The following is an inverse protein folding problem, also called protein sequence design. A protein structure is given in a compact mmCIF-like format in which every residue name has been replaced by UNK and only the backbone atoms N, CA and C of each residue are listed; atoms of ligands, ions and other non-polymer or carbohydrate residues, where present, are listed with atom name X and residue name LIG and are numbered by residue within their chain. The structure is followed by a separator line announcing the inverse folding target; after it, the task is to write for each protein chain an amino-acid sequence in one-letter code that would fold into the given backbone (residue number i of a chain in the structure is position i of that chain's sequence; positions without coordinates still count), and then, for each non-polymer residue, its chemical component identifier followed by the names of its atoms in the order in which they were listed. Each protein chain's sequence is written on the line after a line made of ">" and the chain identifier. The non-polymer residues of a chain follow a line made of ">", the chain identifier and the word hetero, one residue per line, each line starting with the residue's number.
data_IF_620518753104
#
_entry.id   IF_620518753104
#
_cell.length_a   1.000
_cell.length_b   1.000
_cell.length_c   1.000
_cell.angle_alpha   90.00
_cell.angle_beta   90.00
_cell.angle_gamma   90.00
#
_symmetry.space_group_name_H-M   'P 1'
#
loop_
_entity.id
_entity.type
_entity.pdbx_description
1 polymer ?
#
# COMPACT_ATOMS: atom_id res chain seq x y z
N UNK A 1 36.65 -55.38 27.58
CA UNK A 1 37.41 -54.00 27.07
C UNK A 1 37.79 -53.57 25.90
N UNK A 2 37.26 -52.61 25.27
CA UNK A 2 37.35 -51.10 25.27
C UNK A 2 38.80 -51.38 24.00
N UNK A 3 39.05 -50.65 23.04
CA UNK A 3 38.26 -49.32 22.52
C UNK A 3 37.71 -49.15 21.46
N UNK A 4 36.47 -48.37 21.25
CA UNK A 4 36.42 -47.74 19.58
C UNK A 4 36.81 -46.76 19.19
N UNK A 5 37.36 -46.93 18.48
CA UNK A 5 37.87 -45.98 17.22
C UNK A 5 37.30 -44.50 16.79
N UNK A 6 37.44 -43.14 17.27
CA UNK A 6 37.03 -42.21 16.88
C UNK A 6 36.56 -41.58 15.62
N UNK A 7 35.10 -41.46 15.78
CA UNK A 7 34.03 -40.26 15.02
C UNK A 7 35.27 -38.80 14.29
N UNK A 8 35.59 -38.75 13.29
CA UNK A 8 35.59 -37.25 12.66
C UNK A 8 34.66 -36.85 11.64
N UNK A 9 33.52 -36.10 12.39
CA UNK A 9 32.85 -35.52 11.29
C UNK A 9 33.11 -34.57 11.09
N UNK A 10 32.60 -33.51 9.88
CA UNK A 10 33.09 -32.36 9.25
C UNK A 10 32.36 -32.09 8.22
N UNK A 11 30.92 -32.00 8.26
CA UNK A 11 29.94 -30.66 7.65
C UNK A 11 30.67 -29.39 7.25
N UNK A 12 29.53 -29.25 5.99
CA UNK A 12 29.58 -27.74 5.39
C UNK A 12 29.48 -28.36 3.91
N UNK A 13 27.85 -28.21 3.52
CA UNK A 13 27.22 -27.19 3.08
C UNK A 13 27.76 -26.31 1.31
N UNK A 14 26.40 -26.36 1.01
CA UNK A 14 26.66 -25.32 -0.24
C UNK A 14 25.88 -25.79 -1.45
N UNK A 15 24.61 -26.06 -1.85
CA UNK A 15 24.02 -26.43 -2.82
C UNK A 15 24.15 -25.49 -3.86
N UNK A 16 24.48 -25.12 -4.94
CA UNK A 16 24.72 -24.56 -6.52
C UNK A 16 23.36 -23.54 -6.45
N UNK A 17 23.24 -22.10 -6.30
CA UNK A 17 22.52 -21.34 -7.29
C UNK A 17 21.99 -21.63 -8.79
N UNK A 18 20.55 -21.40 -8.72
CA UNK A 18 19.92 -21.75 -10.22
C UNK A 18 19.04 -20.31 -10.31
N UNK A 19 20.30 -19.48 -11.18
CA UNK A 19 18.93 -18.41 -11.88
C UNK A 19 19.31 -18.74 -13.36
N UNK A 20 18.11 -18.53 -14.23
CA UNK A 20 18.12 -17.79 -15.55
C UNK A 20 16.56 -17.66 -16.17
N UNK A 21 16.21 -17.10 -16.34
CA UNK A 21 15.06 -16.36 -16.76
C UNK A 21 15.18 -16.95 -18.71
N UNK A 22 14.44 -17.26 -19.32
CA UNK A 22 13.57 -16.92 -20.27
C UNK A 22 13.07 -17.85 -21.41
N UNK A 23 11.67 -16.86 -21.90
CA UNK A 23 10.68 -17.32 -22.55
C UNK A 23 11.11 -17.92 -23.94
N UNK A 24 10.03 -19.03 -24.32
CA UNK A 24 10.38 -19.05 -25.93
C UNK A 24 9.78 -20.91 -26.27
N UNK A 25 8.61 -20.33 -26.62
CA UNK A 25 7.83 -21.28 -27.71
C UNK A 25 8.58 -22.82 -27.47
N UNK A 26 7.61 -23.68 -27.59
CA UNK A 26 8.24 -25.02 -28.18
C UNK A 26 6.33 -25.77 -28.59
N UNK A 27 6.18 -25.87 -29.48
CA UNK A 27 4.77 -26.51 -30.48
C UNK A 27 5.13 -27.61 -29.91
N UNK A 28 3.70 -28.65 -30.41
CA UNK A 28 4.28 -29.91 -30.17
C UNK A 28 5.21 -30.65 -30.49
N UNK A 29 6.20 -31.64 -29.45
CA UNK A 29 6.76 -32.65 -30.02
C UNK A 29 6.29 -33.86 -29.41
N UNK A 30 5.62 -35.18 -30.17
CA UNK A 30 5.32 -36.27 -29.63
C UNK A 30 5.59 -37.01 -28.32
N UNK A 31 4.98 -38.10 -28.32
CA UNK A 31 5.34 -38.64 -27.44
C UNK A 31 6.74 -39.73 -27.61
N UNK A 32 7.95 -39.55 -26.91
CA UNK A 32 9.34 -39.99 -26.86
C UNK A 32 8.90 -41.04 -26.07
N UNK A 33 9.18 -42.67 -25.94
CA UNK A 33 9.06 -43.39 -25.30
C UNK A 33 10.58 -43.46 -24.41
N UNK A 34 10.30 -43.22 -23.20
CA UNK A 34 12.07 -43.67 -22.31
C UNK A 34 12.53 -42.24 -21.60
N UNK A 35 12.58 -40.66 -21.59
CA UNK A 35 12.46 -39.90 -21.00
C UNK A 35 11.72 -39.61 -20.08
N UNK A 36 12.15 -39.74 -18.57
CA UNK A 36 11.93 -39.54 -17.26
C UNK A 36 11.75 -37.92 -17.68
N UNK A 37 9.83 -37.68 -17.89
CA UNK A 37 9.90 -35.94 -17.38
C UNK A 37 9.79 -36.29 -16.01
N UNK A 38 10.71 -35.22 -15.45
CA UNK A 38 11.00 -34.98 -14.34
C UNK A 38 9.43 -34.47 -13.94
N UNK A 39 8.81 -35.30 -12.72
CA UNK A 39 7.36 -34.49 -12.51
C UNK A 39 7.30 -33.18 -12.01
N UNK A 40 7.33 -32.37 -12.99
CA UNK A 40 7.07 -30.61 -13.08
C UNK A 40 5.69 -30.63 -11.66
N UNK A 41 6.03 -30.39 -11.01
CA UNK A 41 4.98 -30.12 -9.30
C UNK A 41 4.09 -29.24 -10.38
N UNK A 42 2.70 -29.90 -10.64
CA UNK A 42 1.49 -29.23 -10.99
C UNK A 42 1.37 -27.72 -10.02
N UNK A 43 1.91 -26.83 -10.44
CA UNK A 43 1.58 -25.60 -9.68
C UNK A 43 0.13 -25.15 -9.99
N UNK A 44 -0.50 -26.21 -9.39
CA UNK A 44 -2.21 -26.00 -9.80
C UNK A 44 -2.46 -24.74 -8.89
N UNK A 45 -3.13 -23.51 -9.50
CA UNK A 45 -3.39 -22.67 -8.75
C UNK A 45 -4.88 -22.90 -7.87
N UNK A 46 -5.33 -22.34 -6.80
CA UNK A 46 -6.36 -22.43 -6.13
C UNK A 46 -7.11 -21.11 -6.11
N UNK A 47 -8.06 -21.34 -5.91
CA UNK A 47 -9.33 -19.84 -6.00
C UNK A 47 -9.05 -19.26 -4.53
N UNK A 48 -8.89 -18.07 -4.33
CA UNK A 48 -9.02 -17.20 -2.96
C UNK A 48 -10.24 -15.95 -3.46
N UNK A 49 -10.82 -16.21 -2.25
CA UNK A 49 -11.81 -14.53 -2.05
C UNK A 49 -10.90 -13.65 -1.37
N UNK A 50 -10.88 -12.79 -1.39
CA UNK A 50 -10.49 -11.59 -0.96
C UNK A 50 -11.84 -10.67 -0.01
N UNK A 51 -11.75 -11.16 1.34
CA UNK A 51 -12.62 -9.89 2.27
C UNK A 51 -12.52 -8.84 2.19
N UNK A 52 -12.50 -7.81 2.08
CA UNK A 52 -12.24 -6.04 2.81
C UNK A 52 -12.93 -6.17 4.18
N UNK A 53 -12.06 -6.00 5.16
CA UNK A 53 -12.57 -5.89 6.14
C UNK A 53 -12.76 -4.46 7.11
N UNK A 54 -13.10 -3.44 7.56
CA UNK A 54 -12.71 -2.37 8.10
C UNK A 54 -11.61 -2.30 9.17
N UNK A 55 -11.10 -1.78 9.56
CA UNK A 55 -9.81 -2.41 10.46
C UNK A 55 -10.23 -1.56 12.05
N UNK A 56 -11.24 -0.56 11.80
CA UNK A 56 -11.87 0.49 12.90
C UNK A 56 -13.08 -0.51 13.43
N UNK A 57 -13.91 -0.83 13.16
CA UNK A 57 -14.93 -1.89 12.83
C UNK A 57 -15.04 -3.19 13.03
N UNK A 58 -13.87 -3.86 12.26
CA UNK A 58 -13.82 -5.39 12.48
C UNK A 58 -14.77 -6.22 11.03
N UNK A 59 -16.19 -5.09 10.50
CA UNK A 59 -16.84 -5.83 10.36
C UNK A 59 -16.60 -5.85 8.39
N UNK A 60 -17.05 -6.37 7.54
CA UNK A 60 -16.88 -6.57 5.83
C UNK A 60 -17.33 -5.07 5.59
N UNK A 61 -16.49 -4.74 4.13
CA UNK A 61 -16.89 -3.36 3.86
C UNK A 61 -17.47 -3.93 2.20
N UNK A 62 -18.72 -2.93 2.28
CA UNK A 62 -19.31 -3.25 1.06
C UNK A 62 -20.56 -4.17 0.89
N UNK A 63 -21.33 -4.20 -0.16
CA UNK A 63 -22.29 -5.21 -0.30
C UNK A 63 -21.62 -6.21 -1.01
N UNK A 64 -22.17 -7.78 -1.17
CA UNK A 64 -21.68 -8.70 -2.24
C UNK A 64 -21.04 -8.80 -2.68
N UNK A 65 -21.12 -7.56 -3.72
CA UNK A 65 -20.40 -7.63 -5.37
C UNK A 65 -19.17 -6.39 -4.99
N UNK A 66 -19.31 -5.72 -4.15
CA UNK A 66 -18.18 -4.58 -3.99
C UNK A 66 -17.31 -4.65 -3.03
N UNK A 67 -17.56 -5.76 -1.61
CA UNK A 67 -17.04 -5.89 -1.14
C UNK A 67 -16.24 -7.34 -0.71
N UNK A 68 -16.42 -7.76 -2.19
CA UNK A 68 -15.46 -9.05 -2.74
C UNK A 68 -14.27 -8.61 -4.11
N UNK A 69 -13.66 -9.56 -3.57
CA UNK A 69 -12.18 -9.63 -4.81
C UNK A 69 -11.96 -10.72 -5.12
N UNK A 70 -11.91 -11.53 -6.34
CA UNK A 70 -11.65 -13.20 -6.54
C UNK A 70 -10.16 -13.24 -7.30
N UNK A 71 -9.17 -13.60 -6.46
CA UNK A 71 -7.90 -14.41 -7.35
C UNK A 71 -7.43 -15.51 -6.74
N UNK A 72 -6.40 -16.08 -7.82
CA UNK A 72 -5.91 -17.20 -7.51
C UNK A 72 -4.42 -16.97 -7.04
N UNK A 73 -4.38 -18.46 -5.72
CA UNK A 73 -2.92 -18.04 -5.40
C UNK A 73 -2.60 -19.85 -5.66
N UNK A 74 -1.15 -19.64 -5.13
CA UNK A 74 -0.31 -21.37 -5.54
C UNK A 74 -1.06 -22.05 -4.42
N UNK A 75 -1.35 -23.71 -5.27
CA UNK A 75 -1.68 -24.65 -4.17
C UNK A 75 -0.54 -24.65 -2.73
N UNK A 76 -1.01 -24.59 -1.64
CA UNK A 76 -0.12 -24.57 -0.10
C UNK A 76 0.34 -23.17 0.22
N UNK A 77 -0.08 -22.48 -0.67
CA UNK A 77 0.39 -20.63 0.09
C UNK A 77 -0.63 -20.52 0.91
N UNK A 78 -0.29 -19.98 2.37
CA UNK A 78 -0.64 -19.61 3.55
C UNK A 78 -1.25 -18.25 3.62
N UNK A 79 -0.59 -17.62 3.30
CA UNK A 79 -0.80 -16.20 3.09
C UNK A 79 -1.00 -15.08 1.91
N UNK A 80 -1.28 -14.28 2.08
CA UNK A 80 -1.90 -13.57 1.08
C UNK A 80 -1.29 -12.11 0.76
N UNK A 81 -0.47 -11.55 -0.45
CA UNK A 81 0.18 -10.06 0.19
C UNK A 81 -1.18 -8.98 -0.34
N UNK A 82 -1.59 -8.42 0.33
CA UNK A 82 -2.61 -7.34 -0.10
C UNK A 82 -2.26 -6.12 -1.24
N UNK A 83 -0.66 -6.40 -1.42
CA UNK A 83 -0.46 -5.14 -2.50
C UNK A 83 -0.92 -6.03 -4.26
N UNK A 84 -0.86 -7.45 -4.15
CA UNK A 84 -1.24 -7.43 -5.06
C UNK A 84 -2.97 -7.39 -5.81
N UNK A 85 -3.68 -6.77 -4.81
CA UNK A 85 -5.03 -6.26 -5.35
C UNK A 85 -4.54 -4.98 -5.78
N UNK A 86 -4.94 -4.68 -7.00
CA UNK A 86 -5.36 -3.60 -7.87
C UNK A 86 -5.78 -2.29 -6.89
N UNK A 87 -5.87 -1.24 -7.06
CA UNK A 87 -6.21 -0.17 -6.38
C UNK A 87 -7.97 0.11 -6.71
N UNK A 88 -7.96 0.17 -8.06
CA UNK A 88 -9.25 0.12 -8.61
C UNK A 88 -10.37 -1.28 -8.11
N UNK A 89 -9.42 -1.84 -7.69
CA UNK A 89 -10.32 -3.18 -7.08
C UNK A 89 -10.87 -3.17 -5.67
N UNK A 90 -10.14 -2.06 -4.80
CA UNK A 90 -10.25 -1.93 -3.82
C UNK A 90 -12.00 -1.24 -3.50
N UNK A 91 -12.75 -1.27 -2.32
CA UNK A 91 -14.03 -0.50 -2.36
C UNK A 91 -13.85 1.09 -2.66
N UNK A 92 -15.04 1.35 -3.07
CA UNK A 92 -15.15 2.30 -3.17
C UNK A 92 -15.07 3.71 -2.29
N UNK A 93 -13.72 4.26 -2.28
CA UNK A 93 -13.30 5.18 -0.86
C UNK A 93 -12.59 4.46 0.52
N UNK A 94 -11.94 3.31 -0.24
CA UNK A 94 -11.65 2.46 0.75
C UNK A 94 -9.66 2.71 0.20
N UNK A 95 -9.36 2.10 1.44
CA UNK A 95 -7.55 2.00 0.95
C UNK A 95 -7.34 0.63 2.28
N UNK A 96 -6.16 0.51 1.82
CA UNK A 96 -5.65 -0.86 2.37
C UNK A 96 -5.12 -0.07 3.92
N UNK A 97 -5.37 -0.53 4.99
CA UNK A 97 -4.62 -0.33 6.27
C UNK A 97 -3.47 -0.74 6.39
N UNK A 98 -3.31 -1.64 6.08
CA UNK A 98 -1.62 -2.41 6.11
C UNK A 98 -1.60 -3.24 4.94
N UNK A 99 -0.01 -3.05 4.63
CA UNK A 99 0.62 -3.65 3.78
C UNK A 99 1.27 -5.39 3.83
N UNK A 100 0.79 -5.80 5.00
CA UNK A 100 1.65 -7.08 5.63
C UNK A 100 0.41 -8.42 5.20
N UNK A 101 1.40 -9.11 5.02
CA UNK A 101 0.58 -10.68 4.83
C UNK A 101 -0.57 -10.81 5.40
N UNK A 102 -1.70 -11.06 5.11
CA UNK A 102 -2.70 -11.88 5.51
C UNK A 102 -2.82 -13.43 5.70
N UNK A 103 -3.39 -14.12 6.32
CA UNK A 103 -3.18 -15.53 6.50
C UNK A 103 -4.99 -15.85 5.74
N UNK A 104 -4.68 -16.68 4.97
CA UNK A 104 -5.46 -17.62 3.93
C UNK A 104 -6.06 -18.54 5.17
N UNK A 105 -7.24 -18.78 4.82
CA UNK A 105 -8.22 -19.14 5.90
C UNK A 105 -9.25 -20.36 5.06
N UNK A 106 -9.40 -21.74 4.80
CA UNK A 106 -10.38 -22.44 4.14
C UNK A 106 -11.20 -22.36 5.47
N UNK A 107 -12.57 -21.80 4.35
CA UNK A 107 -13.75 -22.31 5.77
C UNK A 107 -14.22 -23.99 4.93
N UNK A 108 -13.91 -25.02 4.35
CA UNK A 108 -14.39 -26.31 4.23
C UNK A 108 -15.06 -26.05 2.69
N UNK A 109 -15.18 -24.82 1.94
CA UNK A 109 -15.53 -24.61 0.69
C UNK A 109 -14.77 -23.85 -0.31
N UNK A 110 -14.27 -22.93 0.33
CA UNK A 110 -12.95 -21.89 -0.39
C UNK A 110 -12.20 -21.38 0.37
N UNK A 111 -10.73 -21.14 0.16
CA UNK A 111 -10.09 -19.81 0.76
C UNK A 111 -10.46 -18.95 0.38
N UNK A 112 -10.21 -18.17 1.93
CA UNK A 112 -10.41 -16.85 2.27
C UNK A 112 -9.25 -15.79 2.62
N UNK A 113 -9.02 -14.82 2.14
CA UNK A 113 -8.05 -13.85 2.75
C UNK A 113 -8.96 -12.45 2.94
N UNK A 114 -9.04 -12.13 4.35
CA UNK A 114 -9.43 -10.93 5.34
C UNK A 114 -8.10 -9.56 4.59
N UNK A 115 -8.28 -8.51 4.53
CA UNK A 115 -7.69 -8.24 4.12
C UNK A 115 -8.64 -6.73 4.71
N UNK A 116 -7.28 -5.48 5.48
CA UNK A 116 -7.65 -4.68 6.01
C UNK A 116 -7.53 -3.67 5.51
N UNK A 117 -9.13 -2.98 5.22
CA UNK A 117 -9.02 -1.63 5.04
C UNK A 117 -9.40 -0.30 6.01
N UNK A 118 -9.59 0.83 5.50
CA UNK A 118 -10.28 1.60 6.01
C UNK A 118 -10.45 2.75 4.95
N UNK A 119 -11.42 3.20 5.56
CA UNK A 119 -12.43 4.73 4.29
C UNK A 119 -11.05 5.30 4.30
N UNK A 120 -10.55 5.44 2.88
CA UNK A 120 -9.56 6.53 2.48
C UNK A 120 -9.80 7.65 2.86
N UNK A 121 -9.12 8.56 3.71
CA UNK A 121 -9.29 9.58 3.86
C UNK A 121 -10.25 10.67 3.16
N UNK A 122 -10.88 11.27 3.06
CA UNK A 122 -11.90 11.71 1.42
C UNK A 122 -10.74 13.36 1.75
N UNK A 123 -10.17 13.49 0.38
CA UNK A 123 -9.62 14.22 0.37
C UNK A 123 -9.95 15.85 -0.01
N UNK A 124 -9.20 16.87 0.33
CA UNK A 124 -9.92 18.36 0.20
C UNK A 124 -8.40 18.61 -0.52
N UNK A 125 -8.99 19.52 -1.63
CA UNK A 125 -7.79 20.50 -2.23
C UNK A 125 -7.72 21.82 -1.66
N UNK A 126 -6.20 22.38 -0.55
CA UNK A 126 -6.19 23.36 0.07
C UNK A 126 -5.67 24.32 -0.87
N UNK A 127 -5.60 25.27 -1.34
CA UNK A 127 -4.29 26.51 -1.62
C UNK A 127 -3.89 27.42 -0.45
N UNK A 128 -2.28 27.52 -0.45
CA UNK A 128 -1.56 27.77 0.64
C UNK A 128 -0.47 28.76 0.15
N UNK A 129 -0.22 29.86 0.79
CA UNK A 129 0.37 31.13 0.44
C UNK A 129 2.26 30.80 1.40
N UNK A 130 2.87 29.94 0.81
CA UNK A 130 4.09 30.47 1.41
C UNK A 130 5.11 31.77 1.34
N UNK A 131 5.39 32.14 2.75
CA UNK A 131 5.88 33.24 3.07
C UNK A 131 7.41 33.23 3.33
N UNK A 132 8.39 33.47 2.68
CA UNK A 132 9.79 33.18 3.29
C UNK A 132 10.37 34.03 3.62
N UNK A 133 10.98 33.59 4.82
CA UNK A 133 12.06 34.43 5.76
C UNK A 133 12.90 35.11 5.28
N UNK A 134 13.83 34.37 3.91
CA UNK A 134 14.96 34.48 3.36
C UNK A 134 14.61 36.26 2.63
N UNK A 135 15.23 36.99 2.85
CA UNK A 135 14.93 39.02 2.10
C UNK A 135 15.01 38.86 0.56
N UNK A 136 14.07 39.10 -0.04
CA UNK A 136 14.14 39.25 -1.85
C UNK A 136 13.61 38.05 -2.21
N UNK A 137 12.89 36.78 -1.32
CA UNK A 137 12.47 35.94 -2.17
C UNK A 137 10.42 36.28 -2.10
N UNK A 138 9.82 36.03 -3.26
CA UNK A 138 8.73 36.46 -3.59
C UNK A 138 8.10 35.16 -3.04
N UNK A 139 6.60 35.57 -1.97
CA UNK A 139 5.60 34.25 -2.15
C UNK A 139 4.88 33.47 -2.59
N UNK A 140 4.98 32.77 -2.83
CA UNK A 140 4.83 31.15 -3.51
C UNK A 140 3.38 30.53 -3.19
N UNK A 141 2.44 30.66 -3.95
CA UNK A 141 1.34 29.72 -3.98
C UNK A 141 1.33 28.08 -4.21
N UNK A 142 0.87 27.74 -3.48
CA UNK A 142 0.69 26.40 -3.62
C UNK A 142 -0.46 25.75 -3.45
N UNK A 143 -1.14 24.37 -4.46
CA UNK A 143 -1.97 23.84 -4.25
C UNK A 143 -1.48 22.32 -3.88
N UNK A 144 -2.12 21.97 -2.40
CA UNK A 144 -2.00 20.49 -1.68
C UNK A 144 -3.56 19.87 -1.65
N UNK A 145 -3.05 18.65 -1.40
CA UNK A 145 -4.14 17.72 -0.99
C UNK A 145 -3.73 16.96 0.19
N UNK A 146 -5.06 17.28 0.55
CA UNK A 146 -4.77 16.89 2.40
C UNK A 146 -5.68 15.45 2.49
N UNK A 147 -6.12 14.74 3.45
CA UNK A 147 -6.29 13.28 3.44
C UNK A 147 -7.69 14.17 4.84
N UNK A 148 -8.46 14.90 4.69
CA UNK A 148 -8.99 15.22 5.08
C UNK A 148 -10.24 16.11 4.47
N UNK A 149 -11.61 16.26 5.00
CA UNK A 149 -13.08 17.06 4.54
C UNK A 149 -13.05 18.34 5.24
N UNK A 150 -13.60 18.99 5.04
CA UNK A 150 -13.44 20.25 5.68
C UNK A 150 -15.20 20.56 5.78
N UNK A 151 -15.55 20.73 6.63
CA UNK A 151 -17.05 21.15 6.79
C UNK A 151 -17.35 22.29 7.70
N UNK A 152 -17.24 23.54 6.83
CA UNK A 152 -17.24 24.58 7.15
C UNK A 152 -18.44 25.53 7.04
N UNK A 153 -19.68 24.38 6.81
CA UNK A 153 -20.99 25.39 6.95
C UNK A 153 -21.57 24.92 8.60
N UNK A 154 -21.38 23.67 8.88
CA UNK A 154 -21.31 23.45 10.23
C UNK A 154 -20.64 23.72 11.56
N UNK A 155 -19.23 23.92 10.73
CA UNK A 155 -17.90 23.83 11.82
C UNK A 155 -17.82 25.19 10.87
N UNK A 156 -17.72 26.34 10.77
CA UNK A 156 -16.77 27.55 10.39
C UNK A 156 -15.28 27.93 10.99
N UNK A 157 -15.23 27.53 11.84
CA UNK A 157 -13.97 27.82 13.07
C UNK A 157 -13.06 26.41 12.93
N UNK A 158 -13.29 25.41 11.73
CA UNK A 158 -12.59 24.51 11.60
C UNK A 158 -10.92 24.69 11.10
N UNK A 159 -9.99 24.31 11.82
CA UNK A 159 -8.59 24.65 11.48
C UNK A 159 -7.99 23.07 10.50
N UNK A 160 -6.87 23.81 10.34
CA UNK A 160 -5.79 23.22 9.20
C UNK A 160 -4.50 23.26 10.20
N UNK A 161 -3.63 22.12 9.61
CA UNK A 161 -2.49 22.33 10.74
C UNK A 161 -1.21 21.84 9.69
N UNK A 162 -0.17 22.21 10.39
CA UNK A 162 1.04 21.23 9.24
C UNK A 162 1.05 20.03 9.06
N UNK A 163 0.71 19.21 9.60
CA UNK A 163 0.72 17.50 9.34
C UNK A 163 -0.68 17.34 8.31
N UNK A 164 -1.37 17.98 8.64
CA UNK A 164 -2.39 17.60 7.33
C UNK A 164 -1.72 17.72 5.99
N UNK A 165 -1.03 18.66 6.05
CA UNK A 165 -0.04 19.06 4.64
C UNK A 165 0.97 18.41 4.16
N UNK A 166 1.69 18.39 5.20
CA UNK A 166 2.88 18.15 5.13
C UNK A 166 3.06 17.11 3.63
N UNK A 167 2.87 16.16 3.84
CA UNK A 167 2.62 14.97 2.62
C UNK A 167 3.29 15.94 1.84
N UNK A 168 1.57 16.03 0.96
CA UNK A 168 1.72 17.01 -0.40
C UNK A 168 2.51 18.45 -0.53
N UNK A 169 2.25 18.86 0.88
CA UNK A 169 3.70 20.02 0.38
C UNK A 169 5.18 19.66 0.15
N UNK A 170 5.43 18.83 0.93
CA UNK A 170 7.03 18.60 1.03
C UNK A 170 7.21 17.34 -0.63
N UNK A 171 5.99 16.87 -1.35
CA UNK A 171 6.61 16.47 -2.47
C UNK A 171 6.01 17.79 -3.11
N UNK A 172 5.67 18.80 -3.36
CA UNK A 172 5.93 19.59 -4.61
C UNK A 172 7.01 20.79 -4.14
N UNK A 173 7.39 21.04 -2.86
CA UNK A 173 8.34 22.18 -2.33
C UNK A 173 9.43 21.13 -1.77
N UNK A 174 10.40 20.58 -2.76
CA UNK A 174 11.37 20.14 -1.59
C UNK A 174 12.29 21.27 -1.53
N UNK A 175 12.76 22.54 -1.74
CA UNK A 175 13.73 23.57 -1.24
C UNK A 175 13.06 24.53 -0.08
N UNK A 176 12.37 24.03 0.66
CA UNK A 176 11.48 24.69 1.67
C UNK A 176 11.55 23.85 3.09
N UNK A 177 11.56 24.70 4.27
CA UNK A 177 11.65 24.18 5.65
C UNK A 177 10.48 25.27 6.49
N UNK A 178 9.37 24.37 6.57
CA UNK A 178 8.28 25.35 6.91
C UNK A 178 8.18 24.99 8.51
N UNK A 179 7.56 25.72 8.85
CA UNK A 179 7.21 25.44 10.43
C UNK A 179 6.05 24.95 10.69
N UNK A 180 6.71 24.10 11.73
CA UNK A 180 5.95 22.74 11.70
C UNK A 180 4.25 22.93 12.77
N UNK A 181 4.74 24.43 13.19
CA UNK A 181 4.06 24.83 14.23
C UNK A 181 2.55 25.25 13.71
N UNK A 182 2.67 25.48 12.12
CA UNK A 182 1.80 26.03 11.77
C UNK A 182 0.27 25.84 11.54
N UNK A 183 -0.36 26.96 11.94
CA UNK A 183 -1.92 26.58 12.00
C UNK A 183 -2.88 27.63 11.24
N UNK A 184 -4.02 27.42 10.52
CA UNK A 184 -4.28 28.60 9.69
C UNK A 184 -6.13 27.96 10.09
N UNK A 185 -7.16 28.75 9.56
CA UNK A 185 -8.55 29.07 9.12
C UNK A 185 -8.37 28.58 7.66
N UNK A 186 -9.81 28.28 7.50
CA UNK A 186 -9.98 28.23 6.04
C UNK A 186 -10.85 28.78 5.50
N UNK A 187 -11.34 29.24 3.84
CA UNK A 187 -11.93 29.75 3.65
C UNK A 187 -12.62 29.55 2.19
N UNK A 188 -13.67 29.04 2.11
CA UNK A 188 -14.53 28.56 0.84
C UNK A 188 -14.12 29.13 -0.50
N UNK A 189 -13.26 28.49 -1.48
CA UNK A 189 -12.89 29.23 -2.39
C UNK A 189 -13.74 28.05 -3.77
N UNK A 190 -13.60 28.91 -4.88
CA UNK A 190 -13.76 27.74 -5.82
C UNK A 190 -12.88 26.93 -6.68
N UNK A 191 -13.01 25.44 -6.33
CA UNK A 191 -12.04 24.46 -6.04
C UNK A 191 -11.60 23.79 -4.94
N UNK A 192 -11.74 23.99 -4.37
CA UNK A 192 -11.51 23.95 -2.62
C UNK A 192 -11.52 24.92 -1.34
N UNK A 193 -10.36 24.88 -0.49
CA UNK A 193 -10.24 25.82 0.53
C UNK A 193 -8.89 26.39 0.39
N UNK A 194 -9.05 27.85 0.72
CA UNK A 194 -7.85 28.42 0.66
C UNK A 194 -7.97 28.93 2.43
N UNK A 195 -6.07 28.56 2.82
CA UNK A 195 -5.51 29.11 4.13
C UNK A 195 -5.77 30.42 4.18
N UNK A 196 -6.18 30.86 5.35
CA UNK A 196 -6.56 32.46 5.56
C UNK A 196 -5.26 33.09 6.25
N UNK A 197 -4.17 31.91 6.74
CA UNK A 197 -2.86 32.50 7.32
C UNK A 197 -1.87 31.95 6.89
N UNK A 198 -0.73 32.74 5.79
CA UNK A 198 0.41 31.91 5.76
C UNK A 198 1.05 31.47 5.83
N UNK A 199 1.54 30.29 5.11
CA UNK A 199 2.63 29.69 6.02
C UNK A 199 4.03 30.00 5.73
N UNK A 200 4.68 30.28 6.84
CA UNK A 200 6.20 30.93 6.80
C UNK A 200 7.06 29.55 7.04
N UNK A 201 7.76 29.99 5.68
CA UNK A 201 9.33 28.70 5.57
C UNK A 201 10.13 29.59 5.32
N UNK A 202 11.06 29.33 5.38
CA UNK A 202 12.93 28.69 5.25
C UNK A 202 13.09 28.00 3.67
N UNK A 203 14.18 28.92 2.83
CA UNK A 203 14.87 27.90 2.05
C UNK A 203 15.80 26.84 2.60
N UNK A 204 15.88 25.75 1.94
CA UNK A 204 16.67 24.70 2.44
C UNK A 204 18.48 25.02 1.93
N UNK A 205 19.32 25.13 2.79
CA UNK A 205 20.61 25.58 2.22
C UNK A 205 21.19 24.21 1.68
#
# INVERSE_FOLDING_TARGET
>A
MSNISRRQFLKGAGVATLAVAAAGVLAGCGNVPGTDVPDVPEVTSVDLRVNFVDDQSGEGVGDSVNGIFETKVLKGTKRYDPKLIPAEKLPEGYVLSSTDEVDIINNGNMNIANVPVHKGASKSTVFLTLMFTTGGVQPRNVEVTVNKVFDLKSNPNEMINYDDVKDSLLEKCKDIEPDTTWVSYLQIVNGGYKATVPLTVALKG
#
